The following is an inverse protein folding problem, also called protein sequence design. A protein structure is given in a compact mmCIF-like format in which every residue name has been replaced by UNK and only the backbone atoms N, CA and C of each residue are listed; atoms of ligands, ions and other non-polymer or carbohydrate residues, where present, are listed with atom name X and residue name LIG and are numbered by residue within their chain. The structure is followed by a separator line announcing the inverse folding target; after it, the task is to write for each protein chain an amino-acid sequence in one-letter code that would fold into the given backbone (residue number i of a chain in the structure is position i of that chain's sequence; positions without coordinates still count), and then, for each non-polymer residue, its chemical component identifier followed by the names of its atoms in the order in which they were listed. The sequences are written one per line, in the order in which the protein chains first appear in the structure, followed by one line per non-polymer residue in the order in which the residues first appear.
data_IF_558772440985
#
_entry.id   IF_558772440985
#
_cell.length_a   1.000
_cell.length_b   1.000
_cell.length_c   1.000
_cell.angle_alpha   90.00
_cell.angle_beta   90.00
_cell.angle_gamma   90.00
#
_symmetry.space_group_name_H-M   'P 1'
#
loop_
_entity.id
_entity.type
_entity.pdbx_description
1 polymer ?
#
# COMPACT_ATOMS: atom_id res chain seq x y z
N UNK A 1 13.68 -0.44 13.74
CA UNK A 1 14.58 -1.26 13.75
C UNK A 1 15.76 0.04 14.20
N UNK A 2 15.59 1.15 14.14
CA UNK A 2 16.59 1.83 14.19
C UNK A 2 17.36 2.22 15.94
N UNK A 3 16.76 1.57 16.58
CA UNK A 3 17.19 1.48 17.99
C UNK A 3 18.13 -0.07 18.10
N UNK A 4 18.13 -0.91 17.07
CA UNK A 4 18.98 -1.71 17.12
C UNK A 4 20.28 -1.99 16.47
N UNK A 5 20.52 -0.75 15.77
CA UNK A 5 21.85 -0.24 15.46
C UNK A 5 22.78 -0.01 16.23
N UNK A 6 22.80 1.03 17.31
CA UNK A 6 23.16 1.07 17.97
C UNK A 6 23.79 -0.33 18.56
N UNK A 7 23.28 -0.99 19.44
CA UNK A 7 23.29 -2.24 19.96
C UNK A 7 24.22 -3.48 19.19
N UNK A 8 24.03 -3.48 17.99
CA UNK A 8 24.34 -4.82 16.92
C UNK A 8 25.61 -4.05 16.55
N UNK A 9 25.73 -2.74 15.93
CA UNK A 9 27.08 -2.20 15.99
C UNK A 9 27.58 -2.68 14.42
N UNK A 10 28.25 -3.46 14.20
CA UNK A 10 28.85 -3.98 13.31
C UNK A 10 28.09 -4.98 12.41
N UNK A 11 27.08 -5.83 12.91
CA UNK A 11 26.47 -7.14 12.85
C UNK A 11 25.36 -6.69 12.17
N UNK A 12 25.04 -5.26 12.52
CA UNK A 12 23.48 -4.51 11.96
C UNK A 12 23.07 -5.22 10.57
N UNK A 13 23.83 -4.61 9.69
CA UNK A 13 23.38 -5.00 8.55
C UNK A 13 22.99 -6.03 7.84
N UNK A 14 24.05 -7.01 8.90
CA UNK A 14 23.89 -8.89 8.41
C UNK A 14 22.16 -9.07 9.04
N UNK A 15 22.32 -8.43 10.33
CA UNK A 15 20.79 -8.97 10.65
C UNK A 15 19.71 -8.23 9.92
N UNK A 16 19.84 -7.04 9.23
CA UNK A 16 18.43 -6.75 8.58
C UNK A 16 18.52 -7.33 7.70
N UNK A 17 19.35 -8.25 6.49
CA UNK A 17 19.20 -9.06 5.90
C UNK A 17 18.26 -10.31 6.29
N UNK A 18 18.96 -11.01 7.63
CA UNK A 18 18.16 -12.02 8.17
C UNK A 18 16.67 -11.71 8.62
N UNK A 19 16.46 -10.44 8.86
CA UNK A 19 15.72 -10.12 9.43
C UNK A 19 14.21 -9.84 8.48
N UNK A 20 15.09 -9.57 6.80
CA UNK A 20 13.93 -9.52 5.70
C UNK A 20 14.01 -11.00 5.26
N UNK A 21 14.85 -11.87 5.65
CA UNK A 21 14.41 -13.20 5.28
C UNK A 21 13.26 -13.69 5.94
N UNK A 22 13.20 -13.33 7.16
CA UNK A 22 12.30 -13.79 8.19
C UNK A 22 10.93 -13.80 7.87
N UNK A 23 10.98 -11.72 7.65
CA UNK A 23 9.80 -11.51 7.52
C UNK A 23 9.00 -11.93 5.78
N UNK A 24 9.57 -12.12 5.11
CA UNK A 24 9.30 -12.58 3.78
C UNK A 24 9.02 -13.81 3.54
N UNK A 25 8.89 -14.70 4.25
CA UNK A 25 8.75 -15.76 4.39
C UNK A 25 7.23 -16.16 4.20
N UNK A 26 6.57 -17.10 3.61
CA UNK A 26 5.58 -17.20 3.25
C UNK A 26 4.21 -18.41 3.71
N UNK A 27 5.38 -18.91 4.87
CA UNK A 27 4.92 -20.23 5.59
C UNK A 27 5.26 -19.63 7.05
N UNK A 28 3.74 -19.63 8.12
CA UNK A 28 3.83 -19.72 9.31
C UNK A 28 5.19 -20.17 9.71
N UNK A 29 5.63 -21.67 9.51
CA UNK A 29 6.46 -23.03 10.04
C UNK A 29 7.70 -22.18 9.80
N UNK A 30 8.28 -21.74 8.21
CA UNK A 30 9.21 -20.86 7.97
C UNK A 30 9.55 -19.64 8.79
N UNK A 31 8.52 -19.04 8.79
CA UNK A 31 8.50 -18.04 9.80
C UNK A 31 9.08 -18.05 11.48
N UNK A 32 8.53 -19.20 12.18
CA UNK A 32 8.94 -19.50 13.25
C UNK A 32 10.27 -19.91 13.16
N UNK A 33 10.90 -20.97 12.15
CA UNK A 33 12.47 -21.41 12.06
C UNK A 33 13.44 -20.14 12.03
N UNK A 34 12.96 -19.05 10.95
CA UNK A 34 13.96 -17.99 10.52
C UNK A 34 13.93 -17.23 11.69
N UNK A 35 12.39 -16.77 12.90
CA UNK A 35 12.42 -16.20 13.86
C UNK A 35 13.33 -16.76 14.77
N UNK A 36 13.11 -18.10 15.12
CA UNK A 36 14.33 -18.37 16.48
C UNK A 36 15.47 -18.69 15.90
N UNK A 37 16.09 -18.39 14.56
CA UNK A 37 17.14 -18.17 14.05
C UNK A 37 17.76 -17.24 14.43
N UNK A 38 16.84 -15.82 14.24
CA UNK A 38 17.27 -14.33 14.43
C UNK A 38 17.06 -14.37 15.52
N UNK A 39 16.90 -14.75 16.59
CA UNK A 39 17.01 -14.68 18.02
C UNK A 39 18.17 -15.33 18.67
N UNK A 40 18.37 -16.21 18.48
CA UNK A 40 19.88 -17.14 18.50
C UNK A 40 21.21 -16.50 17.72
N UNK A 41 21.09 -16.02 16.82
CA UNK A 41 22.31 -15.36 16.10
C UNK A 41 22.23 -13.67 16.64
N UNK A 42 21.40 -13.42 17.22
CA UNK A 42 21.45 -11.52 17.70
C UNK A 42 20.80 -11.37 19.00
N UNK A 43 20.95 -12.02 20.03
CA UNK A 43 20.79 -11.56 21.64
C UNK A 43 20.59 -10.75 21.58
N UNK A 44 21.36 -9.83 21.35
CA UNK A 44 21.21 -8.46 21.97
C UNK A 44 20.30 -7.85 20.87
N UNK A 45 19.23 -8.28 20.41
CA UNK A 45 18.07 -7.10 19.52
C UNK A 45 16.74 -8.70 20.27
N UNK A 46 17.02 -10.16 21.08
CA UNK A 46 16.54 -11.09 21.40
C UNK A 46 14.88 -10.14 21.80
N UNK A 47 15.30 -8.96 23.00
CA UNK A 47 14.75 -8.50 24.08
C UNK A 47 13.27 -7.79 22.82
N UNK A 48 14.13 -6.82 22.37
CA UNK A 48 13.23 -6.23 21.30
C UNK A 48 12.43 -6.94 20.12
N UNK A 49 12.83 -7.95 19.81
CA UNK A 49 12.00 -8.36 18.99
C UNK A 49 10.83 -9.41 19.50
N UNK A 50 10.90 -9.67 20.51
CA UNK A 50 10.30 -10.50 21.29
C UNK A 50 9.19 -9.67 21.69
N UNK A 51 9.36 -8.84 22.62
CA UNK A 51 8.54 -7.83 23.56
C UNK A 51 8.25 -6.87 22.32
N UNK A 52 8.26 -6.83 21.48
CA UNK A 52 7.75 -5.06 20.58
C UNK A 52 7.12 -5.87 19.45
N UNK A 53 8.01 -6.70 18.22
CA UNK A 53 7.76 -6.73 17.40
C UNK A 53 6.85 -8.00 17.13
N UNK A 54 6.92 -9.34 17.70
CA UNK A 54 6.58 -10.75 17.84
C UNK A 54 5.03 -10.60 17.95
N UNK A 55 4.45 -9.95 19.13
CA UNK A 55 3.43 -9.41 19.39
C UNK A 55 2.28 -8.60 18.25
N UNK A 56 3.02 -8.04 16.95
CA UNK A 56 2.69 -7.67 16.45
C UNK A 56 2.35 -8.64 15.00
N UNK A 57 3.24 -9.25 14.68
CA UNK A 57 3.55 -10.14 13.28
C UNK A 57 2.37 -10.56 12.40
N UNK A 58 1.46 -10.33 12.80
CA UNK A 58 0.08 -10.24 11.91
C UNK A 58 -0.21 -9.04 10.96
N UNK A 59 0.69 -8.06 11.18
CA UNK A 59 0.47 -6.55 10.57
C UNK A 59 1.53 -6.34 9.80
N UNK A 60 2.92 -7.22 9.86
CA UNK A 60 4.04 -6.88 9.15
C UNK A 60 4.57 -8.35 8.50
N UNK A 61 4.63 -9.31 8.60
CA UNK A 61 5.04 -10.66 8.47
C UNK A 61 4.47 -11.19 7.69
N UNK A 62 4.51 -11.18 6.17
CA UNK A 62 3.97 -11.70 4.74
C UNK A 62 3.24 -13.37 5.08
N UNK A 63 4.05 -14.07 5.88
CA UNK A 63 3.18 -15.54 6.16
C UNK A 63 2.18 -15.53 7.20
N UNK A 64 1.97 -14.21 7.99
CA UNK A 64 0.58 -13.65 8.81
C UNK A 64 -0.62 -12.78 8.04
N UNK A 65 0.11 -12.13 7.14
CA UNK A 65 -1.07 -11.44 6.24
C UNK A 65 -1.46 -12.07 5.20
N UNK A 66 -1.17 -12.76 4.58
CA UNK A 66 -1.75 -13.23 3.24
C UNK A 66 -2.96 -13.97 3.64
N UNK A 67 -3.68 -13.82 4.70
CA UNK A 67 -5.19 -14.26 4.93
C UNK A 67 -5.88 -13.22 4.19
N UNK A 68 -5.61 -11.99 3.42
CA UNK A 68 -6.65 -11.28 3.13
C UNK A 68 -6.00 -10.93 1.78
N UNK A 69 -6.80 -11.07 0.51
CA UNK A 69 -6.47 -10.39 -0.98
C UNK A 69 -6.45 -9.12 -0.95
N UNK A 70 -5.19 -8.69 -1.27
CA UNK A 70 -5.10 -6.90 -0.61
C UNK A 70 -5.21 -6.31 -2.03
N UNK A 71 -5.79 -7.16 -3.10
CA UNK A 71 -5.85 -6.98 -4.84
C UNK A 71 -4.45 -5.91 -5.26
N UNK A 72 -3.36 -5.72 -4.75
CA UNK A 72 -1.88 -5.17 -5.26
C UNK A 72 -2.23 -4.03 -4.16
N UNK A 73 -3.44 -3.46 -3.32
CA UNK A 73 -3.32 -2.08 -2.10
C UNK A 73 -2.33 -2.61 -1.20
N UNK A 74 -1.07 -2.67 -1.32
CA UNK A 74 0.06 -2.94 -0.21
C UNK A 74 0.70 -1.40 -0.25
N UNK A 75 0.36 -0.57 -1.25
CA UNK A 75 1.66 0.65 -1.61
C UNK A 75 1.32 1.57 -0.67
N UNK A 76 2.20 1.72 0.23
CA UNK A 76 2.59 3.55 0.72
C UNK A 76 2.41 4.28 0.32
N UNK A 77 2.58 4.26 -1.05
CA UNK A 77 3.77 5.12 -2.27
C UNK A 77 2.45 6.51 -2.55
N UNK A 78 1.20 6.42 -2.42
CA UNK A 78 0.62 7.58 -2.17
C UNK A 78 0.96 8.13 -0.71
N UNK A 79 0.81 7.63 0.57
CA UNK A 79 0.81 8.36 1.59
C UNK A 79 2.81 8.91 2.16
N UNK A 80 3.37 8.03 1.20
CA UNK A 80 4.49 8.60 1.57
C UNK A 80 4.65 9.90 0.18
N UNK A 81 4.32 9.55 -1.08
CA UNK A 81 4.69 11.08 -1.70
C UNK A 81 3.88 12.40 -1.15
N UNK A 82 2.72 12.29 -0.62
CA UNK A 82 1.76 12.66 0.42
C UNK A 82 3.06 13.88 1.49
N UNK A 83 3.69 12.50 2.12
CA UNK A 83 4.32 13.17 3.51
C UNK A 83 5.63 13.69 2.89
N UNK A 84 5.78 13.49 1.78
CA UNK A 84 7.83 13.84 1.27
C UNK A 84 7.19 15.69 0.87
N UNK A 85 6.00 15.65 -0.18
CA UNK A 85 5.53 17.19 -0.55
C UNK A 85 5.26 18.12 1.53
N UNK A 86 4.88 17.45 2.11
CA UNK A 86 4.39 17.81 2.97
C UNK A 86 5.86 18.41 3.54
N UNK A 87 6.35 17.76 3.77
CA UNK A 87 7.97 17.83 4.30
C UNK A 87 8.87 18.93 3.87
N UNK A 88 8.82 18.95 2.60
CA UNK A 88 9.08 19.88 2.01
C UNK A 88 8.86 21.04 1.93
N UNK A 89 7.37 21.53 2.19
CA UNK A 89 6.66 22.40 2.36
C UNK A 89 7.30 23.10 4.12
N UNK A 90 7.64 21.90 4.94
CA UNK A 90 7.81 22.25 6.65
C UNK A 90 9.75 22.36 6.11
N UNK A 91 10.38 22.21 5.36
CA UNK A 91 11.47 22.91 5.19
C UNK A 91 11.71 24.34 5.29
N UNK A 92 10.79 24.97 4.42
CA UNK A 92 10.81 26.49 4.30
C UNK A 92 9.89 27.17 5.46
N UNK A 93 10.10 26.28 6.86
CA UNK A 93 9.32 27.06 8.17
C UNK A 93 8.54 28.18 8.19
N UNK A 94 7.21 27.74 7.41
CA UNK A 94 6.30 28.43 7.14
C UNK A 94 5.54 28.48 8.66
N UNK A 95 4.96 29.78 8.83
CA UNK A 95 4.20 30.24 9.76
C UNK A 95 3.06 28.50 9.84
N UNK A 96 2.48 28.45 10.95
CA UNK A 96 1.35 27.72 11.24
C UNK A 96 0.04 28.38 10.58
N UNK A 97 -0.33 29.33 10.71
CA UNK A 97 -1.22 29.83 9.54
C UNK A 97 -1.10 29.78 8.06
N UNK A 98 0.51 30.44 7.12
CA UNK A 98 1.16 29.66 6.24
C UNK A 98 0.83 28.11 5.85
N UNK A 99 1.27 27.10 6.84
CA UNK A 99 1.18 25.87 6.68
C UNK A 99 -0.71 26.12 6.35
N UNK A 100 -1.57 25.96 7.07
CA UNK A 100 -2.80 25.51 6.76
C UNK A 100 -3.68 26.05 5.65
N UNK A 101 -2.79 27.35 5.06
CA UNK A 101 -3.38 27.79 4.06
C UNK A 101 -2.89 26.79 2.48
N UNK A 102 -1.79 26.53 2.98
CA UNK A 102 -1.05 25.42 1.60
C UNK A 102 -1.80 23.76 1.90
N UNK A 103 -1.90 23.77 3.10
CA UNK A 103 -2.74 22.33 3.12
C UNK A 103 -4.13 22.37 3.06
N UNK A 104 -5.18 23.37 2.94
CA UNK A 104 -6.04 23.75 2.47
C UNK A 104 -5.90 23.80 0.75
N UNK A 105 -5.00 24.66 0.21
CA UNK A 105 -4.55 24.82 -0.88
C UNK A 105 -4.99 23.01 -1.48
N UNK A 106 -3.99 22.62 -0.95
CA UNK A 106 -3.72 20.93 -1.68
C UNK A 106 -4.73 20.04 -1.67
N UNK A 107 -5.93 20.00 -0.44
CA UNK A 107 -6.64 19.33 -0.39
C UNK A 107 -8.01 19.57 -1.17
N UNK A 108 -8.11 21.18 -1.74
CA UNK A 108 -8.64 21.49 -2.95
C UNK A 108 -8.43 20.59 -4.17
N UNK A 109 -7.02 21.55 -4.59
CA UNK A 109 -6.60 20.72 -5.80
C UNK A 109 -6.90 18.91 -6.22
N UNK A 110 -6.53 18.36 -4.80
CA UNK A 110 -6.94 16.93 -4.86
C UNK A 110 -8.80 16.82 -4.69
N UNK A 111 -9.56 17.56 -4.10
CA UNK A 111 -10.83 17.13 -4.65
C UNK A 111 -11.24 17.70 -6.11
N UNK A 112 -10.60 18.83 -6.87
CA UNK A 112 -10.78 18.94 -7.86
C UNK A 112 -10.04 18.07 -9.50
N UNK A 113 -9.26 17.18 -9.10
CA UNK A 113 -8.96 16.02 -9.85
C UNK A 113 -9.63 14.88 -9.17
N UNK A 114 -10.36 14.84 -8.59
CA UNK A 114 -11.07 13.52 -8.23
C UNK A 114 -12.30 13.86 -9.16
N UNK A 115 -12.90 15.10 -8.96
CA UNK A 115 -14.04 14.89 -10.13
C UNK A 115 -13.74 15.72 -11.42
N UNK A 116 -12.55 15.88 -11.62
CA UNK A 116 -11.86 15.27 -12.89
C UNK A 116 -11.97 14.35 -13.71
N UNK A 117 -11.09 13.22 -12.69
CA UNK A 117 -11.33 11.76 -12.85
C UNK A 117 -12.78 11.11 -13.32
N UNK A 118 -13.29 11.61 -12.25
CA UNK A 118 -14.87 11.12 -12.18
C UNK A 118 -15.82 11.40 -13.69
N UNK A 119 -15.65 12.87 -13.89
CA UNK A 119 -16.14 13.64 -14.89
C UNK A 119 -15.54 12.60 -16.39
N UNK A 120 -14.17 12.45 -16.47
CA UNK A 120 -13.39 11.94 -17.19
C UNK A 120 -13.96 10.68 -17.65
N UNK A 121 -13.74 10.19 -17.03
CA UNK A 121 -14.27 8.53 -16.65
C UNK A 121 -16.15 8.25 -17.26
N UNK A 122 -16.44 8.96 -16.68
CA UNK A 122 -17.94 8.90 -17.04
C UNK A 122 -18.15 9.11 -18.65
N UNK A 123 -17.83 10.19 -19.07
CA UNK A 123 -18.07 10.43 -20.45
C UNK A 123 -17.24 9.50 -21.08
N UNK A 124 -16.07 8.68 -20.94
CA UNK A 124 -15.30 7.99 -21.91
C UNK A 124 -15.90 7.11 -21.88
N UNK A 125 -16.64 6.39 -20.61
CA UNK A 125 -17.33 5.29 -20.52
C UNK A 125 -18.84 5.74 -21.59
N UNK A 126 -19.47 6.62 -21.59
CA UNK A 126 -20.63 7.36 -22.38
C UNK A 126 -19.78 6.93 -23.87
N UNK A 127 -18.94 7.84 -24.34
CA UNK A 127 -18.50 7.39 -25.58
C UNK A 127 -18.00 5.92 -26.06
N UNK A 128 -17.27 5.15 -25.26
CA UNK A 128 -16.81 3.70 -25.38
C UNK A 128 -18.21 3.16 -25.74
N UNK A 129 -19.25 3.19 -25.06
CA UNK A 129 -20.54 2.52 -25.18
C UNK A 129 -21.03 2.93 -26.37
N UNK A 130 -21.31 4.19 -26.59
CA UNK A 130 -21.78 5.11 -28.08
C UNK A 130 -21.43 4.35 -29.06
N UNK A 131 -20.05 3.91 -29.33
CA UNK A 131 -18.92 3.56 -30.32
C UNK A 131 -19.33 2.06 -30.08
N UNK A 132 -18.83 1.26 -29.31
CA UNK A 132 -19.50 0.08 -29.35
C UNK A 132 -20.50 -0.22 -29.58
N UNK A 133 -21.52 0.15 -29.21
CA UNK A 133 -23.12 -0.20 -29.96
C UNK A 133 -22.91 0.26 -31.21
N UNK A 134 -22.74 0.96 -32.07
CA UNK A 134 -22.26 1.29 -33.34
C UNK A 134 -21.77 0.15 -33.99
N UNK A 135 -20.33 -0.07 -33.53
CA UNK A 135 -19.49 -1.19 -33.96
C UNK A 135 -19.44 -2.33 -33.98
N UNK A 136 -20.04 -2.56 -32.81
CA UNK A 136 -20.31 -4.15 -32.88
C UNK A 136 -21.69 -4.61 -31.93
N UNK A 137 -22.73 -4.16 -32.74
CA UNK A 137 -24.03 -4.09 -33.00
C UNK A 137 -24.42 -5.65 -32.88
N UNK A 138 -24.07 -6.67 -33.19
CA UNK A 138 -24.49 -7.82 -33.57
C UNK A 138 -23.47 -8.66 -32.05
N UNK A 139 -22.59 -8.34 -31.77
CA UNK A 139 -22.05 -8.94 -30.78
C UNK A 139 -22.79 -8.22 -29.29
N UNK A 140 -23.51 -7.08 -29.39
CA UNK A 140 -24.66 -6.49 -28.64
C UNK A 140 -25.68 -7.52 -28.27
N UNK A 141 -26.20 -8.08 -29.91
CA UNK A 141 -27.52 -8.45 -29.60
C UNK A 141 -27.16 -9.91 -29.16
N UNK A 142 -25.77 -10.32 -29.59
CA UNK A 142 -26.05 -11.68 -28.42
C UNK A 142 -25.54 -12.13 -26.93
N UNK A 143 -24.91 -11.05 -26.50
CA UNK A 143 -24.64 -10.74 -25.47
C UNK A 143 -26.55 -10.68 -24.22
N UNK A 144 -27.23 -9.56 -25.06
CA UNK A 144 -28.40 -9.79 -24.39
C UNK A 144 -29.27 -11.11 -24.57
N UNK A 145 -29.36 -11.58 -25.47
CA UNK A 145 -29.67 -12.86 -25.76
C UNK A 145 -29.40 -14.18 -24.75
N UNK A 146 -28.24 -14.18 -24.62
CA UNK A 146 -27.72 -15.39 -23.64
C UNK A 146 -27.70 -14.22 -22.01
N UNK A 147 -27.26 -13.05 -21.41
CA UNK A 147 -26.77 -12.58 -20.33
C UNK A 147 -28.22 -12.03 -20.01
N UNK A 148 -28.34 -12.32 -18.51
CA UNK A 148 -29.43 -11.62 -17.49
C UNK A 148 -29.26 -10.16 -16.87
N UNK A 149 -29.79 -9.60 -16.66
CA UNK A 149 -30.55 -8.01 -16.98
C UNK A 149 -29.46 -7.59 -15.88
N UNK A 150 -29.12 -8.55 -14.60
CA UNK A 150 -28.32 -8.07 -14.06
C UNK A 150 -26.45 -7.82 -14.12
N UNK A 151 -26.70 -8.74 -15.36
CA UNK A 151 -25.04 -8.76 -15.98
C UNK A 151 -24.47 -7.66 -16.76
N UNK A 152 -25.92 -7.16 -17.28
CA UNK A 152 -25.57 -5.93 -18.25
C UNK A 152 -25.75 -4.68 -17.99
N UNK A 153 -26.14 -4.61 -16.44
CA UNK A 153 -26.59 -3.24 -15.51
C UNK A 153 -25.25 -2.57 -15.01
N UNK A 154 -24.17 -2.66 -14.76
CA UNK A 154 -22.73 -2.80 -14.33
C UNK A 154 -22.45 -1.29 -15.38
#
# INVERSE_FOLDING_TARGET
MRNLKAPLGASYNDFVKDFYLCRNDLSPAGFDVQWNKLIITYPKAANYLNSELYSSKERWAKAYITKFFTAGISSTSRVESENAVIKNILQGRPSLCGLATILDLRLRDEAQYVNYNEWYHANASAQLSSASAECFSEVDRILKEYLTEEMLSR
#
